data_IF_040449296295
#
_entry.id   IF_040449296295
#
_cell.length_a   1.000
_cell.length_b   1.000
_cell.length_c   1.000
_cell.angle_alpha   90.00
_cell.angle_beta   90.00
_cell.angle_gamma   90.00
#
_symmetry.space_group_name_H-M   'P 1'
#
loop_
_entity.id
_entity.type
_entity.pdbx_description
1 polymer ?
#
# COMPACT_ATOMS: atom_id res chain seq x y z
N UNK A 1 2.64 7.35 19.49
CA UNK A 1 1.69 7.13 18.80
C UNK A 1 1.97 8.03 17.53
N UNK A 2 2.12 7.31 16.20
CA UNK A 2 2.42 8.17 14.82
C UNK A 2 1.33 9.06 14.92
N UNK A 3 1.42 10.78 14.17
CA UNK A 3 1.13 11.40 13.88
C UNK A 3 1.45 11.81 12.41
N UNK A 4 0.52 12.36 11.45
CA UNK A 4 0.42 13.04 10.53
C UNK A 4 -0.39 14.33 10.49
N UNK A 5 0.41 15.22 9.58
CA UNK A 5 -0.13 16.83 9.31
C UNK A 5 -0.76 16.68 8.27
N UNK A 6 -1.90 16.92 8.19
CA UNK A 6 -2.83 16.88 7.33
C UNK A 6 -4.52 17.89 7.37
N UNK A 7 -5.11 18.22 6.87
CA UNK A 7 -6.47 19.10 6.65
C UNK A 7 -7.92 18.40 6.71
N UNK A 8 -8.22 18.60 7.98
CA UNK A 8 -9.65 18.48 7.97
C UNK A 8 -10.62 19.02 7.46
N UNK A 9 -11.53 18.47 6.88
CA UNK A 9 -12.80 18.91 5.84
C UNK A 9 -13.79 19.84 6.82
N UNK A 10 -14.14 18.53 7.77
CA UNK A 10 -14.77 18.51 8.94
C UNK A 10 -15.13 20.02 9.84
N UNK A 11 -13.29 20.62 10.12
CA UNK A 11 -13.10 21.54 11.25
C UNK A 11 -13.01 22.71 10.42
N UNK A 12 -12.50 22.90 9.16
CA UNK A 12 -11.54 23.18 8.31
C UNK A 12 -10.62 24.10 8.65
N UNK A 13 -9.11 23.61 8.90
CA UNK A 13 -8.30 23.63 9.16
C UNK A 13 -6.82 22.47 9.54
N UNK A 14 -6.02 22.72 9.13
CA UNK A 14 -4.71 22.20 9.35
C UNK A 14 -4.93 21.41 10.61
N UNK A 15 -4.29 19.88 11.06
CA UNK A 15 -4.87 19.14 12.24
C UNK A 15 -3.29 18.19 12.08
N UNK A 16 -3.02 18.37 13.53
CA UNK A 16 -1.66 17.05 13.44
C UNK A 16 -2.67 15.81 14.10
N UNK A 17 -3.14 14.92 12.81
CA UNK A 17 -3.86 13.75 13.08
C UNK A 17 -2.96 12.65 13.39
N UNK A 18 -3.27 11.85 14.52
CA UNK A 18 -3.11 10.63 14.86
C UNK A 18 -3.61 9.65 14.07
N UNK A 19 -2.55 8.47 13.48
CA UNK A 19 -2.69 7.81 12.74
C UNK A 19 -3.40 6.05 13.23
N UNK A 20 -4.69 5.81 13.34
CA UNK A 20 -5.09 4.26 13.88
C UNK A 20 -5.23 3.61 12.83
N UNK A 21 -5.55 2.66 12.92
CA UNK A 21 -5.53 1.30 12.05
C UNK A 21 -7.03 0.83 12.12
N UNK A 22 -7.96 -0.01 11.02
CA UNK A 22 -9.07 -0.12 11.05
C UNK A 22 -9.30 -0.89 10.45
N UNK A 23 -10.37 -2.09 10.08
CA UNK A 23 -10.57 -3.17 9.07
C UNK A 23 -11.22 -2.31 8.10
N UNK A 24 -10.61 -2.53 6.97
CA UNK A 24 -10.98 -2.26 5.31
C UNK A 24 -11.08 -3.03 4.29
N UNK A 25 -11.87 -3.25 3.16
CA UNK A 25 -11.94 -3.79 1.91
C UNK A 25 -11.60 -3.08 0.96
N UNK A 26 -11.01 -3.88 0.34
CA UNK A 26 -11.16 -3.58 -0.93
C UNK A 26 -11.18 -4.83 -2.16
N UNK A 27 -11.83 -4.48 -3.01
CA UNK A 27 -12.02 -5.47 -4.22
C UNK A 27 -10.79 -4.99 -5.54
N UNK A 28 -10.19 -6.06 -5.37
CA UNK A 28 -9.08 -6.56 -6.44
C UNK A 28 -9.64 -7.89 -7.04
N UNK A 29 -9.63 -7.42 -8.33
CA UNK A 29 -10.02 -8.49 -9.54
C UNK A 29 -11.14 -8.98 -9.27
N UNK A 30 -12.02 -8.29 -8.63
CA UNK A 30 -13.63 -8.52 -8.51
C UNK A 30 -13.58 -9.86 -7.14
N UNK A 31 -12.70 -10.16 -6.41
CA UNK A 31 -12.84 -10.72 -4.87
C UNK A 31 -12.46 -8.91 -4.07
N UNK A 32 -13.48 -9.41 -2.47
CA UNK A 32 -13.39 -8.45 -1.98
C UNK A 32 -12.37 -9.32 -0.35
N UNK A 33 -10.93 -8.74 -0.35
CA UNK A 33 -9.59 -8.64 0.35
C UNK A 33 -9.81 -7.62 1.24
N UNK A 34 -9.65 -8.40 2.70
CA UNK A 34 -10.09 -8.00 3.81
C UNK A 34 -8.44 -7.16 4.27
N UNK A 35 -8.60 -5.94 4.91
CA UNK A 35 -6.70 -5.72 5.28
C UNK A 35 -6.76 -4.37 6.41
N UNK A 36 -5.80 -4.28 6.96
CA UNK A 36 -5.90 -3.16 7.79
C UNK A 36 -5.27 -2.06 7.46
N UNK A 37 -6.44 -1.29 6.74
CA UNK A 37 -5.85 0.36 6.67
C UNK A 37 -5.52 1.06 7.59
N UNK A 38 -4.62 1.98 7.46
CA UNK A 38 -3.73 3.30 8.22
C UNK A 38 -4.47 4.21 7.61
N UNK A 39 -5.66 5.01 8.56
CA UNK A 39 -6.31 6.03 8.55
C UNK A 39 -6.06 7.36 9.55
N UNK A 40 -6.51 8.60 9.22
CA UNK A 40 -5.55 9.47 10.16
C UNK A 40 -7.52 10.29 10.48
N UNK A 41 -7.00 10.02 12.23
CA UNK A 41 -8.55 10.56 12.85
C UNK A 41 -8.05 11.93 13.30
N UNK A 42 -9.18 12.81 12.75
CA UNK A 42 -8.98 14.62 13.95
C UNK A 42 -9.21 14.39 15.10
N UNK A 43 -8.21 14.95 15.59
CA UNK A 43 -8.10 15.16 17.34
C UNK A 43 -9.67 16.29 18.12
N UNK A 44 -9.96 16.86 17.31
CA UNK A 44 -10.82 17.63 17.14
C UNK A 44 -12.37 17.76 17.28
N UNK A 45 -12.71 16.62 15.90
CA UNK A 45 -14.19 15.84 15.66
C UNK A 45 -14.20 14.70 15.68
N UNK A 46 -13.17 14.13 15.51
CA UNK A 46 -13.30 12.84 14.90
C UNK A 46 -13.48 11.67 14.03
N UNK A 47 -13.32 12.73 13.00
CA UNK A 47 -13.46 12.02 11.85
C UNK A 47 -12.59 11.63 11.05
N UNK A 48 -12.72 10.70 10.11
CA UNK A 48 -11.54 9.86 9.68
C UNK A 48 -11.30 11.28 8.70
N UNK A 49 -9.95 10.87 8.48
CA UNK A 49 -9.24 12.20 7.05
C UNK A 49 -8.88 11.15 6.32
N UNK A 50 -8.51 11.60 4.85
CA UNK A 50 -8.12 10.66 3.75
C UNK A 50 -7.24 11.07 3.60
N UNK A 51 -5.89 10.93 3.56
CA UNK A 51 -4.51 11.03 3.46
C UNK A 51 -4.22 10.28 2.60
N UNK A 52 -3.77 10.78 1.25
CA UNK A 52 -3.51 10.62 -0.21
C UNK A 52 -1.89 9.57 0.17
N UNK A 53 -1.26 9.83 1.51
CA UNK A 53 -0.24 8.86 1.43
C UNK A 53 -0.54 7.98 2.24
N UNK A 54 -1.42 8.08 2.97
CA UNK A 54 -2.05 6.61 3.83
C UNK A 54 -2.89 6.04 3.21
N UNK A 55 -3.49 6.36 2.08
CA UNK A 55 -4.34 5.28 1.16
C UNK A 55 -3.79 5.07 0.13
N UNK A 56 -2.10 5.64 -0.68
CA UNK A 56 -1.50 4.73 -1.25
C UNK A 56 -0.62 3.71 -0.75
N UNK A 57 -0.49 3.72 1.02
CA UNK A 57 0.04 2.70 1.97
C UNK A 57 -1.23 1.78 1.82
N UNK A 58 -2.41 2.03 2.09
CA UNK A 58 -3.59 1.04 2.16
C UNK A 58 -3.42 0.06 1.10
N UNK A 59 -3.53 0.67 -0.76
CA UNK A 59 -3.84 0.04 -1.55
C UNK A 59 -2.67 -1.18 -1.38
N UNK A 60 -1.24 -1.03 -1.17
CA UNK A 60 0.51 -1.53 -1.28
C UNK A 60 -0.53 -2.81 -0.39
N UNK A 61 -1.34 -2.17 0.78
CA UNK A 61 -1.15 -3.50 1.94
C UNK A 61 -2.40 -3.89 1.42
N UNK A 62 -3.47 -3.53 1.05
CA UNK A 62 -4.34 -4.75 0.30
C UNK A 62 -3.90 -5.46 -0.89
N UNK A 63 -3.09 -5.05 -1.19
CA UNK A 63 -2.38 -6.08 -2.76
C UNK A 63 -1.78 -6.99 -2.40
N UNK A 64 -0.89 -6.43 -1.17
CA UNK A 64 -0.19 -7.99 -0.40
C UNK A 64 -0.54 -8.86 0.10
N UNK A 65 -1.87 -8.22 0.63
CA UNK A 65 -2.96 -9.13 1.63
C UNK A 65 -3.47 -10.06 0.16
N UNK A 66 -4.06 -9.83 -0.72
CA UNK A 66 -4.00 -10.14 -1.84
C UNK A 66 -3.34 -11.55 -2.32
N UNK A 67 -2.21 -10.83 -2.67
CA UNK A 67 -0.75 -11.69 -3.04
C UNK A 67 -0.68 -13.58 -1.83
N UNK A 68 -0.74 -12.44 -1.26
CA UNK A 68 -0.42 -13.73 0.45
C UNK A 68 -1.81 -14.70 0.43
N UNK A 69 -2.90 -14.47 0.26
CA UNK A 69 -4.04 -15.53 0.15
C UNK A 69 -3.96 -16.00 -0.76
N UNK A 70 -3.88 -15.61 -1.75
CA UNK A 70 -3.47 -16.52 -3.16
C UNK A 70 -2.26 -17.20 -3.31
N UNK A 71 -1.27 -17.27 -2.56
CA UNK A 71 -0.20 -17.54 -3.22
C UNK A 71 0.68 -17.48 -4.18
N UNK A 72 0.78 -15.82 -4.37
CA UNK A 72 1.18 -15.07 -5.14
C UNK A 72 2.75 -14.46 -4.60
N UNK A 73 3.74 -14.59 -5.65
CA UNK A 73 4.70 -13.65 -4.92
C UNK A 73 4.52 -12.05 -4.58
N UNK A 74 4.52 -11.32 -3.26
CA UNK A 74 4.57 -10.24 -3.46
C UNK A 74 5.67 -9.64 -4.38
N UNK A 75 5.28 -8.09 -4.34
CA UNK A 75 6.32 -6.87 -4.71
C UNK A 75 7.93 -6.94 -4.00
N UNK A 76 8.07 -7.09 -2.81
CA UNK A 76 8.90 -7.31 -1.89
C UNK A 76 10.01 -8.25 -2.26
N UNK A 77 8.86 -9.55 -2.03
CA UNK A 77 9.80 -10.86 -2.80
C UNK A 77 9.87 -11.08 -3.90
N UNK A 78 9.60 -10.59 -4.93
CA UNK A 78 10.04 -10.11 -6.22
C UNK A 78 11.39 -9.43 -6.01
N UNK A 79 11.61 -8.69 -5.94
CA UNK A 79 12.69 -7.49 -5.14
C UNK A 79 13.66 -8.58 -4.38
N UNK A 80 13.53 -8.94 -3.59
CA UNK A 80 14.33 -9.87 -3.25
C UNK A 80 14.97 -11.06 -3.89
N UNK A 81 14.27 -11.32 -4.23
CA UNK A 81 14.31 -12.71 -5.48
C UNK A 81 15.47 -12.51 -6.43
N UNK A 82 15.09 -10.74 -7.11
CA UNK A 82 16.27 -10.08 -7.76
C UNK A 82 17.18 -9.50 -7.29
N UNK A 83 17.49 -9.58 -5.97
CA UNK A 83 18.51 -8.82 -5.34
C UNK A 83 19.47 -10.44 -5.09
N UNK A 84 19.14 -11.05 -4.74
CA UNK A 84 19.48 -12.67 -4.09
C UNK A 84 20.12 -13.27 -5.48
N UNK A 85 19.20 -13.07 -6.59
CA UNK A 85 20.03 -13.43 -8.02
C UNK A 85 20.96 -12.85 -8.66
N UNK A 86 21.69 -11.43 -7.94
CA UNK A 86 21.99 -10.41 -8.49
C UNK A 86 22.10 -10.44 -10.11
N UNK A 87 20.87 -10.29 -10.45
CA UNK A 87 20.62 -9.87 -11.44
C UNK A 87 20.11 -8.41 -11.94
N UNK A 88 20.67 -7.57 -13.04
CA UNK A 88 20.56 -6.64 -13.36
C UNK A 88 18.67 -6.81 -14.03
N UNK A 89 18.35 -5.30 -13.72
CA UNK A 89 16.85 -5.63 -14.14
C UNK A 89 16.47 -6.37 -15.72
N UNK A 90 17.24 -5.37 -16.57
CA UNK A 90 17.31 -6.30 -18.11
C UNK A 90 17.46 -7.52 -17.87
N UNK A 91 18.44 -8.53 -16.83
CA UNK A 91 18.68 -9.69 -16.99
C UNK A 91 17.46 -10.28 -16.48
N UNK A 92 17.09 -9.81 -15.43
CA UNK A 92 15.74 -10.32 -14.58
C UNK A 92 14.28 -10.63 -15.23
N UNK A 93 14.26 -9.39 -16.15
CA UNK A 93 13.36 -9.12 -17.11
C UNK A 93 13.40 -10.03 -18.23
N UNK A 94 14.84 -11.10 -18.67
CA UNK A 94 14.66 -11.99 -19.97
C UNK A 94 14.35 -13.40 -18.44
N UNK A 95 14.52 -12.97 -17.63
CA UNK A 95 14.48 -14.23 -16.77
C UNK A 95 13.45 -14.87 -16.72
N UNK A 96 12.19 -13.63 -16.20
CA UNK A 96 11.00 -13.77 -16.00
C UNK A 96 10.36 -14.06 -17.70
N UNK A 97 10.83 -13.23 -18.58
CA UNK A 97 10.18 -13.10 -19.79
C UNK A 97 9.63 -12.07 -20.39
N UNK A 98 9.46 -11.25 -19.27
CA UNK A 98 8.84 -9.89 -19.56
C UNK A 98 9.76 -8.72 -19.97
N UNK A 99 8.69 -7.78 -21.03
CA UNK A 99 9.28 -6.65 -21.12
C UNK A 99 10.57 -6.10 -20.27
N UNK A 100 11.29 -5.07 -20.22
CA UNK A 100 11.78 -4.02 -18.96
C UNK A 100 11.36 -3.26 -18.43
N UNK A 101 9.61 -2.73 -18.73
CA UNK A 101 9.16 -1.77 -18.30
C UNK A 101 8.33 -2.20 -17.60
N UNK A 102 8.02 -3.92 -17.86
CA UNK A 102 6.80 -4.39 -16.95
C UNK A 102 7.40 -4.82 -15.96
N UNK A 103 9.17 -5.37 -15.75
CA UNK A 103 9.59 -5.66 -14.84
C UNK A 103 10.11 -4.32 -13.97
N UNK A 104 10.41 -3.69 -14.25
CA UNK A 104 10.35 -1.99 -13.80
C UNK A 104 9.66 -1.86 -12.67
N UNK A 105 7.76 -2.43 -12.76
CA UNK A 105 6.89 -1.69 -11.84
C UNK A 105 7.37 -2.79 -10.60
N UNK A 106 7.99 -4.23 -10.68
CA UNK A 106 8.30 -4.51 -9.82
C UNK A 106 9.53 -4.19 -8.54
#
# INVERSE_FOLDING_TARGET
METIKTYCIECDRDVEAPIVDIDDRLTIKGEEVLFKASVAKCPHCESLIGDATLESKNLDTAYKQYCIEHGLMTKEEICELRRRMKLSLREFSKFLGFGEQTAAKY
#
